data_IF_183862840660
#
_entry.id   IF_183862840660
#
_cell.length_a   1.000
_cell.length_b   1.000
_cell.length_c   1.000
_cell.angle_alpha   90.00
_cell.angle_beta   90.00
_cell.angle_gamma   90.00
#
_symmetry.space_group_name_H-M   'P 1'
#
loop_
_entity.id
_entity.type
_entity.pdbx_description
1 polymer ?
#
# COMPACT_ATOMS: atom_id res chain seq x y z
N UNK A 1 -17.26 -22.36 18.40
CA UNK A 1 -15.44 -21.87 17.69
C UNK A 1 -15.51 -22.73 17.03
N UNK A 2 -15.28 -22.22 15.24
CA UNK A 2 -14.47 -21.01 14.83
C UNK A 2 -15.07 -20.70 13.63
N UNK A 3 -14.99 -19.07 14.13
CA UNK A 3 -14.82 -18.52 12.88
C UNK A 3 -13.86 -18.33 13.18
N UNK A 4 -13.37 -18.58 11.58
CA UNK A 4 -11.80 -18.26 11.10
C UNK A 4 -12.59 -17.36 9.76
N UNK A 5 -12.78 -16.22 10.66
CA UNK A 5 -12.23 -14.73 9.38
C UNK A 5 -11.98 -15.54 8.27
N UNK A 6 -12.77 -15.91 6.99
CA UNK A 6 -12.68 -15.77 5.94
C UNK A 6 -11.77 -14.44 5.20
N UNK A 7 -10.70 -13.88 5.43
CA UNK A 7 -9.71 -12.98 5.27
C UNK A 7 -9.68 -12.89 3.60
N UNK A 8 -10.74 -12.65 3.22
CA UNK A 8 -10.69 -12.29 1.84
C UNK A 8 -9.48 -11.15 1.46
N UNK A 9 -8.85 -12.18 0.90
CA UNK A 9 -7.49 -11.46 0.11
C UNK A 9 -7.80 -11.05 -1.11
N UNK A 10 -8.20 -9.57 -1.51
CA UNK A 10 -8.51 -9.05 -2.76
C UNK A 10 -7.41 -8.75 -3.66
N UNK A 11 -7.38 -9.43 -4.42
CA UNK A 11 -6.17 -8.81 -5.78
C UNK A 11 -6.81 -7.89 -6.36
N UNK A 12 -6.57 -6.77 -6.28
CA UNK A 12 -6.17 -5.27 -7.35
C UNK A 12 -5.43 -5.53 -8.56
N UNK A 13 -6.05 -5.93 -9.25
CA UNK A 13 -5.82 -5.81 -10.62
C UNK A 13 -5.79 -4.43 -10.79
N UNK A 14 -4.55 -3.88 -12.06
CA UNK A 14 -4.92 -2.98 -12.75
C UNK A 14 -6.45 -2.73 -13.25
N UNK A 15 -6.47 -0.96 -12.79
CA UNK A 15 -8.55 -0.62 -12.81
C UNK A 15 -9.41 -0.60 -11.77
N UNK A 16 -8.76 -1.27 -10.80
CA UNK A 16 -9.49 -0.85 -9.37
C UNK A 16 -9.43 0.99 -8.76
N UNK A 17 -8.55 1.75 -9.64
CA UNK A 17 -8.18 2.77 -9.03
C UNK A 17 -9.23 4.03 -9.79
N UNK A 18 -10.21 3.17 -10.07
CA UNK A 18 -11.71 4.03 -10.48
C UNK A 18 -12.23 4.91 -9.51
N UNK A 19 -11.30 4.86 -8.54
CA UNK A 19 -12.30 5.71 -7.40
C UNK A 19 -11.07 6.31 -6.11
N UNK A 20 -9.64 6.39 -7.13
CA UNK A 20 -8.77 7.45 -6.22
C UNK A 20 -8.87 8.69 -7.03
N UNK A 21 -8.22 9.83 -5.98
CA UNK A 21 -8.24 11.02 -6.67
C UNK A 21 -6.93 10.95 -7.29
N UNK A 22 -6.88 12.08 -8.24
CA UNK A 22 -5.81 12.25 -9.16
C UNK A 22 -4.97 12.88 -8.55
N UNK A 23 -3.63 13.09 -8.17
CA UNK A 23 -2.79 13.55 -7.75
C UNK A 23 -2.74 15.27 -8.76
N UNK A 24 -2.68 15.99 -8.21
CA UNK A 24 -2.05 17.55 -8.21
C UNK A 24 -0.79 17.41 -8.76
N UNK A 25 -0.13 18.56 -9.73
CA UNK A 25 1.04 18.92 -10.03
C UNK A 25 2.03 18.82 -9.08
N UNK A 26 2.20 19.81 -7.88
CA UNK A 26 2.76 18.99 -6.38
C UNK A 26 2.80 17.86 -5.74
N UNK A 27 1.54 16.96 -6.28
CA UNK A 27 1.57 15.50 -5.89
C UNK A 27 2.41 14.69 -6.84
N UNK A 28 2.28 15.16 -7.78
CA UNK A 28 3.39 14.61 -8.74
C UNK A 28 4.76 14.02 -8.39
N UNK A 29 5.10 15.14 -7.73
CA UNK A 29 6.30 15.35 -8.04
C UNK A 29 6.94 14.69 -6.54
N UNK A 30 5.95 14.38 -5.58
CA UNK A 30 6.43 14.03 -4.05
C UNK A 30 5.80 12.22 -4.67
N UNK A 31 5.24 12.40 -5.59
CA UNK A 31 4.72 10.51 -5.51
C UNK A 31 5.73 9.79 -6.01
N UNK A 32 6.41 10.64 -7.09
CA UNK A 32 7.68 10.51 -8.40
C UNK A 32 9.17 9.83 -6.67
N UNK A 33 9.08 11.01 -5.69
CA UNK A 33 10.11 10.46 -4.85
C UNK A 33 9.66 9.42 -4.08
N UNK A 34 8.11 9.43 -3.50
CA UNK A 34 7.92 8.00 -2.46
C UNK A 34 8.21 7.10 -3.61
N UNK A 35 7.86 7.11 -5.13
CA UNK A 35 7.79 6.07 -5.69
C UNK A 35 8.95 5.48 -5.81
N UNK A 36 10.37 6.22 -6.01
CA UNK A 36 11.74 5.74 -6.28
C UNK A 36 12.60 5.17 -5.14
N UNK A 37 11.62 5.74 -3.89
CA UNK A 37 12.36 5.40 -2.27
C UNK A 37 11.74 4.21 -2.20
N UNK A 38 10.35 3.76 -2.93
CA UNK A 38 9.97 2.08 -2.82
C UNK A 38 11.15 1.17 -3.52
N UNK A 39 10.95 1.92 -4.57
CA UNK A 39 11.57 0.89 -5.49
C UNK A 39 13.54 0.65 -5.31
N UNK A 40 13.77 1.70 -4.75
CA UNK A 40 15.27 2.06 -4.01
C UNK A 40 15.23 1.11 -2.77
N UNK A 41 14.40 0.58 -1.75
CA UNK A 41 14.56 -0.23 -1.15
C UNK A 41 13.91 -1.39 -1.58
N UNK A 42 13.23 -1.39 -2.01
CA UNK A 42 12.85 -2.98 -2.97
C UNK A 42 14.16 -3.50 -3.47
N UNK A 43 14.69 -2.97 -4.18
CA UNK A 43 16.18 -3.20 -4.85
C UNK A 43 17.36 -3.89 -3.93
N UNK A 44 17.42 -3.01 -3.02
CA UNK A 44 18.29 -3.09 -1.28
C UNK A 44 17.82 -4.20 -0.87
N UNK A 45 16.55 -4.97 -0.74
CA UNK A 45 16.24 -6.13 0.26
C UNK A 45 16.31 -7.25 -0.92
N UNK A 46 16.94 -7.02 -2.62
CA UNK A 46 16.76 -8.20 -3.48
C UNK A 46 15.64 -8.30 -4.09
N UNK A 47 14.94 -8.12 -3.87
CA UNK A 47 13.30 -7.83 -5.12
C UNK A 47 14.01 -7.25 -6.30
N UNK A 48 13.22 -8.64 -7.01
CA UNK A 48 13.12 -8.15 -8.61
C UNK A 48 12.50 -7.19 -9.32
N UNK A 49 12.37 -6.22 -10.14
CA UNK A 49 11.93 -4.97 -10.37
C UNK A 49 12.17 -5.29 -11.91
N UNK A 50 10.83 -6.21 -12.55
CA UNK A 50 10.55 -6.02 -13.65
C UNK A 50 10.98 -4.89 -14.48
N UNK A 51 11.56 -5.01 -15.42
CA UNK A 51 11.50 -4.01 -16.80
C UNK A 51 10.73 -3.69 -17.49
N UNK A 52 9.47 -4.17 -17.19
CA UNK A 52 8.09 -3.73 -18.15
C UNK A 52 6.93 -3.52 -17.14
N UNK A 53 6.86 -4.04 -16.20
CA UNK A 53 5.72 -4.73 -15.99
C UNK A 53 5.25 -3.46 -14.57
N UNK A 54 4.14 -3.60 -14.51
CA UNK A 54 3.43 -3.51 -13.18
C UNK A 54 3.91 -3.95 -12.03
N UNK A 55 4.58 -3.44 -11.14
CA UNK A 55 4.90 -3.98 -10.05
C UNK A 55 3.71 -3.95 -9.17
N UNK A 56 3.50 -5.56 -8.51
CA UNK A 56 2.46 -5.76 -7.57
C UNK A 56 3.43 -6.22 -6.57
N UNK A 57 2.32 -5.69 -5.20
CA UNK A 57 3.52 -5.96 -3.84
C UNK A 57 2.48 -5.93 -2.93
N UNK A 58 2.59 -7.09 -2.06
CA UNK A 58 2.00 -7.67 -0.26
C UNK A 58 2.37 -6.57 0.66
N UNK A 59 1.42 -5.70 0.81
CA UNK A 59 1.18 -4.71 1.92
C UNK A 59 0.55 -5.38 2.86
N UNK A 60 1.06 -4.87 4.22
CA UNK A 60 0.27 -4.53 5.59
C UNK A 60 0.88 -3.05 5.84
N UNK A 61 -0.39 -2.10 6.42
CA UNK A 61 0.21 -1.00 6.67
C UNK A 61 -0.30 -0.93 8.35
N UNK A 62 0.48 -0.91 9.41
CA UNK A 62 0.40 -0.53 10.50
C UNK A 62 0.26 1.09 11.24
N UNK A 63 -0.03 1.37 12.28
CA UNK A 63 0.36 2.75 13.12
C UNK A 63 0.94 2.08 14.31
N UNK A 64 1.84 3.38 14.64
CA UNK A 64 3.48 3.14 15.56
C UNK A 64 2.74 2.13 16.89
N UNK A 65 1.21 2.34 17.45
CA UNK A 65 1.28 1.13 18.41
C UNK A 65 0.49 -0.06 17.50
N UNK A 66 0.91 -0.43 16.30
CA UNK A 66 1.12 -1.89 16.20
C UNK A 66 -0.42 -2.49 15.58
N UNK A 67 -1.66 -1.19 15.45
CA UNK A 67 -2.61 -1.58 14.67
C UNK A 67 -2.69 -1.64 13.10
N UNK A 68 -3.30 -2.72 12.98
CA UNK A 68 -3.43 -2.69 11.52
C UNK A 68 -4.35 -2.27 10.86
N UNK A 69 -4.00 -1.11 9.77
CA UNK A 69 -5.08 -0.13 9.01
C UNK A 69 -4.96 -0.19 7.55
N UNK A 70 -4.50 -1.18 7.01
CA UNK A 70 -4.89 -1.79 6.05
C UNK A 70 -5.93 -1.33 5.59
N UNK A 71 -5.98 -0.70 4.43
CA UNK A 71 -8.17 -0.40 3.82
C UNK A 71 -8.47 -2.03 3.58
N UNK A 72 -9.95 -1.91 3.66
CA UNK A 72 -10.30 -3.37 3.40
C UNK A 72 -9.92 -4.09 2.47
N UNK A 73 -9.35 -5.31 2.14
CA UNK A 73 -9.24 -6.05 0.83
C UNK A 73 -8.20 -5.47 0.14
N UNK A 74 -7.11 -4.41 0.36
CA UNK A 74 -5.65 -4.10 -0.02
C UNK A 74 -4.49 -4.79 0.19
N UNK A 75 -4.21 -6.13 0.49
CA UNK A 75 -3.29 -6.63 0.73
C UNK A 75 -2.16 -6.70 -0.48
N UNK A 76 -2.85 -7.26 -1.70
CA UNK A 76 -2.34 -7.22 -2.95
C UNK A 76 -2.33 -6.30 -3.93
N UNK A 77 -1.23 -5.10 -4.49
CA UNK A 77 -1.61 -4.23 -4.88
C UNK A 77 -0.53 -3.47 -5.93
N UNK A 78 -0.46 -2.44 -6.68
CA UNK A 78 0.52 -2.17 -7.72
C UNK A 78 1.05 -1.10 -6.53
N UNK A 79 2.82 -1.16 -6.83
CA UNK A 79 3.66 -0.17 -6.26
C UNK A 79 3.17 1.12 -6.25
N UNK A 80 2.52 1.68 -7.11
CA UNK A 80 1.76 2.94 -7.92
C UNK A 80 0.81 3.02 -6.99
N UNK A 81 0.01 2.09 -6.23
CA UNK A 81 -1.71 2.53 -5.94
C UNK A 81 -0.59 3.08 -4.18
N UNK A 82 0.21 1.96 -3.84
CA UNK A 82 0.78 1.98 -2.29
C UNK A 82 1.71 3.25 -2.43
N UNK A 83 2.09 3.97 -3.45
CA UNK A 83 3.33 5.27 -3.45
C UNK A 83 1.97 6.33 -3.52
N UNK A 84 1.08 6.03 -4.02
CA UNK A 84 -0.03 7.28 -4.06
C UNK A 84 -0.82 7.35 -2.74
N UNK A 85 -0.99 6.40 -1.70
CA UNK A 85 -1.98 6.28 -0.62
C UNK A 85 -0.28 6.99 0.43
N UNK A 86 1.02 6.09 0.22
CA UNK A 86 1.53 7.17 0.86
C UNK A 86 1.83 8.74 0.56
N UNK A 87 2.04 9.01 -0.63
CA UNK A 87 1.84 10.33 -0.96
C UNK A 87 0.89 11.60 -0.34
N UNK A 88 -0.38 10.68 -0.19
CA UNK A 88 -1.10 11.44 0.68
C UNK A 88 -0.67 11.44 2.07
N UNK A 89 -0.01 10.46 2.82
CA UNK A 89 -0.48 10.59 4.19
C UNK A 89 0.92 11.40 3.81
N UNK A 90 1.94 11.78 3.37
CA UNK A 90 3.28 12.60 3.46
C UNK A 90 2.95 14.24 3.01
N UNK A 91 1.71 14.45 2.38
CA UNK A 91 0.97 15.60 2.66
C UNK A 91 0.14 16.08 3.52
N UNK A 92 -0.47 15.18 4.59
CA UNK A 92 -1.05 15.65 5.53
C UNK A 92 0.02 15.35 7.07
N UNK A 93 1.27 15.37 6.71
CA UNK A 93 2.33 16.05 7.69
C UNK A 93 2.41 14.12 8.21
N UNK A 94 1.94 13.13 7.43
CA UNK A 94 2.36 11.80 8.43
C UNK A 94 3.59 10.89 7.81
N UNK A 95 4.16 10.91 8.70
CA UNK A 95 5.54 10.05 8.73
C UNK A 95 5.19 8.86 8.24
N UNK A 96 6.13 7.84 7.74
CA UNK A 96 5.52 6.71 6.87
C UNK A 96 7.27 6.28 7.35
N UNK A 97 7.54 4.32 7.41
CA UNK A 97 8.40 3.76 7.28
C UNK A 97 7.71 2.61 6.61
N UNK A 98 9.19 2.10 5.76
CA UNK A 98 9.04 0.61 5.21
C UNK A 98 9.68 -0.20 5.16
N UNK A 99 9.57 -1.39 5.45
CA UNK A 99 10.36 -2.38 6.07
C UNK A 99 9.76 -3.92 4.77
N UNK A 100 10.81 -4.25 3.93
CA UNK A 100 10.28 -5.36 2.77
C UNK A 100 10.84 -6.20 3.48
N UNK A 101 10.36 -7.51 3.03
CA UNK A 101 10.85 -8.69 3.06
C UNK A 101 10.77 -9.54 2.17
N UNK A 102 11.60 -10.61 1.90
CA UNK A 102 11.37 -11.78 0.44
C UNK A 102 9.95 -12.06 1.73
N UNK A 103 8.60 -12.98 0.07
CA UNK A 103 7.83 -13.36 0.38
C UNK A 103 8.08 -15.03 0.64
N UNK A 104 7.74 -15.34 1.84
CA UNK A 104 8.34 -16.73 1.92
C UNK A 104 6.77 -17.70 1.36
N UNK A 105 6.19 -17.34 0.90
CA UNK A 105 4.85 -17.85 0.40
C UNK A 105 4.77 -18.52 -0.78
N UNK A 106 4.67 -20.17 -1.11
CA UNK A 106 4.95 -20.75 -1.69
C UNK A 106 4.17 -20.13 -3.46
N UNK A 107 2.72 -19.46 -3.29
CA UNK A 107 1.79 -19.26 -4.07
C UNK A 107 2.70 -17.81 -4.57
N UNK A 108 3.37 -16.97 -3.80
CA UNK A 108 3.53 -15.27 -3.56
C UNK A 108 5.14 -15.46 -4.25
N UNK A 109 6.17 -16.24 -4.74
CA UNK A 109 7.35 -15.89 -4.25
C UNK A 109 8.12 -14.98 -5.33
N UNK A 110 7.05 -14.34 -6.20
CA UNK A 110 7.88 -13.50 -7.31
C UNK A 110 7.38 -11.67 -6.28
N UNK A 111 6.44 -12.01 -5.08
CA UNK A 111 6.01 -10.93 -4.93
C UNK A 111 6.51 -10.59 -3.93
N UNK A 112 6.66 -8.95 -3.46
CA UNK A 112 7.87 -8.85 -1.84
C UNK A 112 7.13 -8.18 -0.76
N UNK A 113 7.09 -8.74 0.34
CA UNK A 113 6.23 -8.02 1.45
C UNK A 113 6.48 -7.07 1.99
N UNK A 114 5.99 -5.58 2.19
CA UNK A 114 5.72 -4.37 2.46
C UNK A 114 4.98 -4.51 3.82
N UNK A 115 6.18 -3.99 4.87
CA UNK A 115 5.25 -3.76 6.25
C UNK A 115 5.79 -2.05 6.34
N UNK A 116 5.05 -1.37 6.00
CA UNK A 116 4.48 -0.11 6.03
C UNK A 116 4.16 0.42 7.80
N UNK A 117 5.02 1.16 8.26
CA UNK A 117 4.33 1.46 9.66
C UNK A 117 3.92 3.45 9.60
N UNK A 118 2.93 3.96 9.37
CA UNK A 118 2.45 5.47 9.40
C UNK A 118 2.03 5.62 11.09
N UNK A 119 3.33 7.06 11.55
CA UNK A 119 2.80 7.92 12.22
C UNK A 119 1.42 8.54 12.33
N UNK A 120 0.84 7.83 12.93
CA UNK A 120 -0.96 8.61 12.92
C UNK A 120 -1.83 7.73 13.06
N UNK A 121 -2.96 7.69 13.99
CA UNK A 121 -4.13 7.06 14.42
C UNK A 121 -4.60 6.60 13.42
N UNK A 122 -5.01 5.43 13.65
CA UNK A 122 -6.47 4.68 12.93
C UNK A 122 -7.02 5.49 12.31
N UNK A 123 -7.80 6.27 13.00
CA UNK A 123 -8.91 7.26 12.26
C UNK A 123 -8.19 8.02 11.25
N UNK A 124 -7.50 8.83 12.06
CA UNK A 124 -6.28 9.50 10.49
C UNK A 124 -5.95 9.39 9.74
N UNK A 125 -5.69 8.13 9.74
CA UNK A 125 -5.19 7.39 8.52
C UNK A 125 -5.95 6.62 7.59
N UNK A 126 -7.48 6.31 8.49
CA UNK A 126 -8.45 5.91 7.66
C UNK A 126 -9.34 7.25 6.75
N UNK A 127 -9.55 8.33 7.62
CA UNK A 127 -9.85 9.53 7.00
C UNK A 127 -8.77 10.18 5.42
N UNK A 128 -7.50 9.95 6.15
CA UNK A 128 -6.86 10.11 4.61
C UNK A 128 -6.95 9.25 3.23
N UNK A 129 -6.91 7.87 3.50
CA UNK A 129 -7.49 6.74 2.72
C UNK A 129 -8.44 7.21 2.16
N UNK A 130 -9.69 7.45 2.85
CA UNK A 130 -11.37 7.75 2.46
C UNK A 130 -11.33 9.00 1.50
N UNK A 131 -10.69 10.34 1.76
CA UNK A 131 -10.65 11.29 0.87
C UNK A 131 -9.75 11.01 0.13
N UNK A 132 -9.08 10.46 -0.27
CA UNK A 132 -7.97 10.12 -1.39
C UNK A 132 -8.72 8.84 -2.17
N UNK A 133 -10.12 8.23 -1.80
CA UNK A 133 -10.60 7.27 -2.86
C UNK A 133 -10.06 5.90 -2.40
N UNK A 134 -9.31 5.91 -1.78
CA UNK A 134 -8.67 4.22 -1.30
C UNK A 134 -9.55 2.98 -0.67
N UNK A 135 -10.64 3.19 -1.09
CA UNK A 135 -12.03 2.43 -0.17
C UNK A 135 -12.72 1.73 -1.26
N UNK A 136 -12.80 0.28 -0.61
CA UNK A 136 -14.30 -0.63 -1.91
C UNK A 136 -15.26 0.09 -0.91
N UNK A 137 -15.97 0.13 -1.90
CA UNK A 137 -17.44 -0.39 -1.03
C UNK A 137 -17.65 -1.76 -0.19
N UNK A 138 -18.28 -1.27 0.53
CA UNK A 138 -18.45 -2.55 1.56
C UNK A 138 -20.16 -3.53 0.32
N UNK A 139 -19.52 -4.49 -0.56
CA UNK A 139 -20.87 -5.11 -1.03
C UNK A 139 -21.69 -5.35 -0.18
N UNK A 140 -22.87 -5.16 -0.47
CA UNK A 140 -23.80 -5.35 0.63
C UNK A 140 -24.65 -6.16 0.21
#
# INVERSE_FOLDING_TARGET
MKKCDEYIQRFTLTGQDSGIKKLSETEVEEYKLVYDTLITKLIETGGEVPGSSDIQVINKIYTCNDECVTPLGLVNVSLEYLAKLLTFCKKEGIHWLVDIKECTDTHFRELSYFKIIVDCSKDKFMAIAKEGGFRYKAIK
#
